data_IF_068505025343
#
_entry.id   IF_068505025343
#
_cell.length_a   1.000
_cell.length_b   1.000
_cell.length_c   1.000
_cell.angle_alpha   90.00
_cell.angle_beta   90.00
_cell.angle_gamma   90.00
#
_symmetry.space_group_name_H-M   'P 1'
#
loop_
_entity.id
_entity.type
_entity.pdbx_description
1 polymer ?
#
# COMPACT_ATOMS: atom_id res chain seq x y z
N UNK A 1 -27.10 -0.49 17.51
CA UNK A 1 -26.26 -0.98 18.41
C UNK A 1 -25.26 -0.86 18.01
N UNK A 2 -24.13 -1.15 19.08
CA UNK A 2 -22.28 -1.55 18.32
C UNK A 2 -22.53 -2.76 18.49
N UNK A 3 -22.01 -3.39 17.10
CA UNK A 3 -21.84 -4.78 17.12
C UNK A 3 -20.63 -4.83 17.24
N UNK A 4 -20.17 -5.44 18.79
CA UNK A 4 -19.07 -6.28 18.88
C UNK A 4 -18.48 -7.62 18.98
N UNK A 5 -17.55 -7.76 18.75
CA UNK A 5 -17.46 -9.16 18.26
C UNK A 5 -15.80 -9.44 18.89
N UNK A 6 -15.41 -10.51 19.84
CA UNK A 6 -14.45 -11.10 20.12
C UNK A 6 -13.76 -11.60 19.87
N UNK A 7 -12.18 -11.22 19.28
CA UNK A 7 -10.99 -11.74 19.07
C UNK A 7 -10.27 -12.13 20.20
N UNK A 8 -9.58 -13.35 20.10
CA UNK A 8 -8.33 -13.98 20.62
C UNK A 8 -7.23 -13.64 20.08
N UNK A 9 -6.27 -12.74 21.07
CA UNK A 9 -5.09 -12.59 20.11
C UNK A 9 -3.55 -12.81 21.29
N UNK A 10 -2.66 -13.08 21.11
CA UNK A 10 -1.53 -13.25 21.42
C UNK A 10 -0.82 -12.15 22.45
N UNK A 11 -0.65 -12.49 23.58
CA UNK A 11 -0.41 -11.52 24.89
C UNK A 11 1.02 -10.70 24.27
N UNK A 12 1.83 -10.97 23.41
CA UNK A 12 2.86 -10.26 22.57
C UNK A 12 2.58 -9.09 22.08
N UNK A 13 1.50 -9.55 21.06
CA UNK A 13 0.35 -8.85 20.13
C UNK A 13 0.03 -7.62 21.01
N UNK A 14 -0.79 -7.97 22.33
CA UNK A 14 -1.73 -6.82 23.01
C UNK A 14 -0.48 -5.74 23.63
N UNK A 15 0.71 -6.25 23.84
CA UNK A 15 1.58 -5.60 23.95
C UNK A 15 2.03 -4.11 23.25
N UNK A 16 2.52 -5.02 22.19
CA UNK A 16 2.90 -3.79 20.76
C UNK A 16 2.09 -3.07 20.22
N UNK A 17 0.49 -3.60 20.35
CA UNK A 17 -0.64 -2.39 20.19
C UNK A 17 -0.72 -1.77 20.94
N UNK A 18 -0.42 -1.68 22.59
CA UNK A 18 -0.64 -0.72 23.52
C UNK A 18 0.49 0.34 23.73
N UNK A 19 1.83 -0.05 23.46
CA UNK A 19 2.88 0.83 22.35
C UNK A 19 3.12 1.51 21.52
N UNK A 20 1.91 1.10 20.45
CA UNK A 20 1.61 1.83 19.47
C UNK A 20 0.67 2.74 19.66
N UNK A 21 0.07 2.64 20.88
CA UNK A 21 -0.82 4.13 20.86
C UNK A 21 -0.18 5.55 20.66
N UNK A 22 -0.69 6.58 19.89
CA UNK A 22 -0.25 7.87 20.42
C UNK A 22 -0.74 8.72 20.83
N UNK A 23 -1.69 8.32 21.69
CA UNK A 23 -2.00 8.98 22.99
C UNK A 23 -2.25 8.10 24.07
N UNK A 24 -2.23 8.71 25.24
CA UNK A 24 -2.89 7.76 26.15
C UNK A 24 -4.47 6.82 26.51
N UNK A 25 -5.11 7.94 25.99
CA UNK A 25 -6.50 7.50 26.32
C UNK A 25 -7.04 6.76 24.23
N UNK A 26 -6.21 6.67 23.76
CA UNK A 26 -6.54 5.86 22.53
C UNK A 26 -7.11 4.08 22.51
N UNK A 27 -8.45 4.02 21.99
CA UNK A 27 -9.17 3.01 22.52
C UNK A 27 -8.41 2.22 20.94
N UNK A 28 -8.03 0.43 21.51
CA UNK A 28 -7.55 -0.59 20.67
C UNK A 28 -8.50 -0.24 19.41
N UNK A 29 -9.88 -0.08 19.36
CA UNK A 29 -10.82 0.08 18.29
C UNK A 29 -10.17 1.33 17.17
N UNK A 30 -10.21 2.21 18.06
CA UNK A 30 -9.59 3.72 17.03
C UNK A 30 -8.06 3.19 17.16
N UNK A 31 -7.55 2.53 17.33
CA UNK A 31 -6.36 2.16 16.42
C UNK A 31 -5.66 0.80 15.23
N UNK A 32 -6.84 0.10 15.64
CA UNK A 32 -6.92 -0.78 14.91
C UNK A 32 -7.77 -0.47 13.42
N UNK A 33 -8.39 0.36 13.44
CA UNK A 33 -9.33 0.70 12.34
C UNK A 33 -7.93 2.03 11.52
N UNK A 34 -7.21 2.20 12.62
CA UNK A 34 -6.33 3.34 11.41
C UNK A 34 -5.21 2.30 10.98
N UNK A 35 -5.03 1.39 11.64
CA UNK A 35 -4.04 0.53 10.90
C UNK A 35 -4.70 0.30 9.90
N UNK A 36 -5.89 -1.07 9.62
CA UNK A 36 -6.41 -1.56 8.65
C UNK A 36 -6.80 -0.46 7.82
N UNK A 37 -6.83 0.78 7.73
CA UNK A 37 -7.32 1.80 6.81
C UNK A 37 -5.96 1.71 5.92
N UNK A 38 -4.92 2.41 6.66
CA UNK A 38 -3.52 1.64 6.10
C UNK A 38 -3.41 1.07 5.18
N UNK A 39 -3.38 -0.19 6.23
CA UNK A 39 -3.01 -1.66 5.33
C UNK A 39 -3.79 -1.72 4.00
N UNK A 40 -4.93 -1.60 4.06
CA UNK A 40 -5.63 -1.65 2.84
C UNK A 40 -5.25 -0.41 1.67
N UNK A 41 -5.25 0.90 2.07
CA UNK A 41 -5.03 2.05 1.61
C UNK A 41 -3.35 1.55 0.21
N UNK A 42 -2.21 0.53 1.26
CA UNK A 42 -1.39 0.15 0.67
C UNK A 42 -1.31 -0.92 0.12
N UNK A 43 -2.22 -1.91 0.26
CA UNK A 43 -2.83 -2.83 -0.68
C UNK A 43 -3.15 -2.51 -1.97
N UNK A 44 -4.06 -1.74 -2.37
CA UNK A 44 -4.42 -0.86 -2.95
C UNK A 44 -3.73 0.11 -4.16
N UNK A 45 -2.80 0.80 -3.67
CA UNK A 45 -1.41 1.54 -4.53
C UNK A 45 -0.84 0.67 -4.85
N UNK A 46 -0.20 -0.41 -3.69
CA UNK A 46 0.45 -1.50 -4.25
C UNK A 46 0.63 -2.06 -5.65
N UNK A 47 -0.61 -2.64 -5.55
CA UNK A 47 -1.09 -3.43 -6.76
C UNK A 47 -1.43 -2.65 -7.63
N UNK A 48 -2.03 -1.16 -8.02
CA UNK A 48 -2.17 -0.46 -8.79
C UNK A 48 -0.67 0.14 -9.51
N UNK A 49 0.22 0.73 -9.14
CA UNK A 49 1.16 0.95 -8.94
C UNK A 49 2.17 0.06 -10.13
N UNK A 50 2.38 -1.19 -9.19
CA UNK A 50 3.23 -1.84 -9.76
C UNK A 50 2.37 -2.54 -11.37
N UNK A 51 1.45 -2.14 -11.46
CA UNK A 51 0.64 -3.01 -12.75
C UNK A 51 0.95 -1.75 -13.56
N UNK A 52 1.14 -0.49 -13.36
CA UNK A 52 0.86 0.62 -14.71
C UNK A 52 2.63 0.47 -14.31
N UNK A 53 3.40 0.36 -13.36
CA UNK A 53 4.75 1.15 -14.14
C UNK A 53 5.34 -0.24 -14.98
N UNK A 54 4.75 -1.52 -15.05
CA UNK A 54 4.91 -2.92 -15.91
C UNK A 54 4.34 -2.50 -17.10
N UNK A 55 3.28 -1.79 -17.52
CA UNK A 55 2.53 -1.39 -18.24
C UNK A 55 3.37 -0.19 -19.16
N UNK A 56 3.85 0.61 -18.50
CA UNK A 56 4.10 1.58 -18.71
C UNK A 56 5.68 1.68 -19.24
N UNK A 57 6.48 0.59 -18.77
CA UNK A 57 7.47 -0.24 -18.95
C UNK A 57 7.53 -1.10 -20.80
N UNK A 58 6.94 -1.19 -20.20
CA UNK A 58 6.25 -2.42 -22.12
C UNK A 58 6.48 -1.18 -23.32
N UNK A 59 5.17 -0.47 -22.66
CA UNK A 59 4.98 1.06 -23.88
C UNK A 59 6.06 1.96 -24.14
N UNK A 60 6.93 2.14 -23.20
CA UNK A 60 8.19 2.87 -23.45
C UNK A 60 9.18 2.27 -24.26
N UNK A 61 9.60 0.91 -23.47
CA UNK A 61 10.54 -0.07 -24.86
C UNK A 61 9.54 0.30 -26.29
N UNK A 62 8.18 -0.05 -26.43
CA UNK A 62 7.71 0.17 -27.52
C UNK A 62 8.29 1.50 -28.76
N UNK A 63 8.25 2.74 -27.50
CA UNK A 63 8.58 3.88 -28.15
C UNK A 63 9.61 4.24 -27.73
N UNK A 64 11.01 3.59 -28.10
CA UNK A 64 12.25 3.99 -27.46
C UNK A 64 13.23 2.70 -28.66
N UNK A 65 12.67 1.41 -28.98
CA UNK A 65 13.17 0.53 -29.99
C UNK A 65 12.60 0.96 -31.29
N UNK A 66 12.25 1.72 -31.87
CA UNK A 66 11.48 1.89 -33.27
C UNK A 66 12.07 2.38 -34.18
N UNK A 67 12.44 1.90 -35.33
CA UNK A 67 13.00 2.14 -36.43
C UNK A 67 13.11 3.99 -36.73
N UNK A 68 12.44 4.73 -36.05
CA UNK A 68 12.52 6.37 -36.44
C UNK A 68 13.23 6.58 -35.78
N UNK A 69 13.52 6.34 -34.73
CA UNK A 69 14.69 7.09 -33.45
C UNK A 69 16.30 6.61 -34.19
N UNK A 70 16.20 5.44 -35.24
CA UNK A 70 17.68 5.80 -35.54
C UNK A 70 17.57 6.51 -37.13
N UNK A 71 16.63 7.60 -37.26
CA UNK A 71 16.23 8.83 -38.53
C UNK A 71 16.90 10.15 -37.77
N UNK A 72 16.93 10.24 -36.46
CA UNK A 72 17.05 10.83 -35.77
C UNK A 72 18.79 11.47 -35.06
N UNK A 73 19.27 10.31 -34.94
CA UNK A 73 20.86 10.03 -34.35
C UNK A 73 21.59 10.21 -36.27
N UNK A 74 20.93 10.28 -36.77
CA UNK A 74 21.88 10.68 -38.25
C UNK A 74 21.21 12.24 -38.78
N UNK A 75 20.89 12.98 -38.05
CA UNK A 75 20.38 14.55 -38.86
C UNK A 75 21.24 15.10 -38.76
#
# INVERSE_FOLDING_TARGET
>A
MIESTTILLKKEIVEEIKNAKEYPRQTYNELLDKMVKSFLQKKKSNQYDEFLHKIQQEKMKELWDNKEDEAWEHA
#
